data_IF_429119357545
#
_entry.id   IF_429119357545
#
_cell.length_a   1.000
_cell.length_b   1.000
_cell.length_c   1.000
_cell.angle_alpha   90.00
_cell.angle_beta   90.00
_cell.angle_gamma   90.00
#
_symmetry.space_group_name_H-M   'P 1'
#
loop_
_entity.id
_entity.type
_entity.pdbx_description
1 polymer ?
#
# COMPACT_ATOMS: atom_id res chain seq x y z
N UNK A 1 4.41 -1.74 -16.42
CA UNK A 1 5.77 -2.22 -15.59
C UNK A 1 5.10 -3.95 -15.12
N UNK A 2 5.58 -5.21 -15.31
CA UNK A 2 5.30 -6.31 -15.08
C UNK A 2 4.98 -6.22 -13.49
N UNK A 3 4.04 -6.94 -12.54
CA UNK A 3 3.98 -6.79 -11.35
C UNK A 3 5.19 -8.62 -10.92
N UNK A 4 5.85 -7.91 -10.00
CA UNK A 4 6.81 -8.94 -9.63
C UNK A 4 5.84 -10.35 -9.02
N UNK A 5 6.45 -11.14 -9.31
CA UNK A 5 6.16 -12.97 -8.56
C UNK A 5 6.78 -13.31 -7.51
N UNK A 6 5.57 -13.30 -6.44
CA UNK A 6 6.08 -14.24 -4.84
C UNK A 6 6.48 -15.23 -5.39
N UNK A 7 7.27 -15.90 -4.34
CA UNK A 7 7.90 -17.13 -4.64
C UNK A 7 7.63 -17.53 -3.14
N UNK A 8 7.95 -16.45 -2.71
CA UNK A 8 7.78 -17.25 -0.97
C UNK A 8 7.70 -15.77 0.10
N UNK A 9 6.66 -16.33 1.23
CA UNK A 9 6.56 -14.93 2.14
C UNK A 9 7.37 -15.52 3.26
N UNK A 10 8.32 -14.70 3.66
CA UNK A 10 9.37 -14.65 4.13
C UNK A 10 9.18 -14.16 6.07
N UNK A 11 8.20 -13.12 5.87
CA UNK A 11 7.69 -12.63 6.89
C UNK A 11 6.05 -12.13 6.92
N UNK A 12 5.51 -12.99 7.15
CA UNK A 12 3.89 -12.44 6.85
C UNK A 12 3.36 -10.90 7.52
N UNK A 13 4.00 -10.51 8.72
CA UNK A 13 3.85 -8.72 9.77
C UNK A 13 5.22 -8.52 9.87
N UNK A 14 4.91 -7.59 9.53
CA UNK A 14 5.98 -6.55 9.78
C UNK A 14 6.31 -5.05 10.22
N UNK A 15 7.05 -4.38 10.77
CA UNK A 15 6.81 -2.73 10.96
C UNK A 15 7.75 -2.17 9.99
N UNK A 16 7.70 -1.28 9.21
CA UNK A 16 8.84 -0.54 8.50
C UNK A 16 9.39 1.00 9.62
N UNK A 17 10.40 1.30 9.39
CA UNK A 17 10.74 2.65 10.09
C UNK A 17 9.78 3.91 9.84
N UNK A 18 9.56 4.57 10.44
CA UNK A 18 8.57 6.12 10.03
C UNK A 18 9.54 6.80 9.49
N UNK A 19 11.41 6.44 8.93
CA UNK A 19 11.49 7.65 7.97
C UNK A 19 11.16 6.29 6.27
N UNK A 20 10.73 5.40 6.71
CA UNK A 20 10.52 4.41 5.45
C UNK A 20 8.85 4.86 5.12
N UNK A 21 8.22 4.64 5.92
CA UNK A 21 6.83 4.83 6.05
C UNK A 21 7.16 6.42 5.15
N UNK A 22 7.02 7.08 5.91
CA UNK A 22 7.30 8.56 4.80
C UNK A 22 7.36 8.67 4.08
N UNK A 23 8.49 7.79 3.12
CA UNK A 23 9.29 8.00 2.08
C UNK A 23 8.24 7.56 1.08
N UNK A 24 7.74 6.10 1.51
CA UNK A 24 6.12 5.75 1.12
C UNK A 24 5.61 6.13 0.81
N UNK A 25 4.97 7.26 1.73
CA UNK A 25 3.41 8.05 1.88
C UNK A 25 4.05 9.54 0.67
N UNK A 26 5.30 9.71 0.69
CA UNK A 26 5.82 10.89 -0.21
C UNK A 26 5.26 10.48 -1.21
N UNK A 27 6.14 9.57 -1.96
CA UNK A 27 6.10 8.89 -3.24
C UNK A 27 4.72 8.50 -3.76
N UNK A 28 3.69 7.88 -2.93
CA UNK A 28 2.61 7.75 -3.55
C UNK A 28 1.83 9.20 -3.68
N UNK A 29 2.05 10.17 -2.48
CA UNK A 29 0.93 11.44 -2.58
C UNK A 29 1.75 12.33 -4.40
N UNK A 30 3.07 12.14 -4.43
CA UNK A 30 3.77 12.68 -5.59
C UNK A 30 3.64 11.59 -7.52
N UNK A 31 3.51 10.93 -7.05
CA UNK A 31 3.34 9.58 -8.04
C UNK A 31 2.23 9.06 -8.27
N UNK A 32 1.10 8.82 -7.24
CA UNK A 32 -0.09 8.11 -7.65
C UNK A 32 -1.20 9.39 -7.15
N UNK A 33 -0.99 10.13 -6.28
CA UNK A 33 -1.62 11.50 -5.44
C UNK A 33 -2.22 10.99 -4.51
N UNK A 34 -3.41 11.92 -3.97
CA UNK A 34 -4.17 11.68 -2.27
C UNK A 34 -4.94 10.38 -2.43
N UNK A 35 -5.03 10.47 -1.23
CA UNK A 35 -6.02 9.26 -0.45
C UNK A 35 -5.50 7.47 -0.74
N UNK A 36 -4.03 7.49 -0.96
CA UNK A 36 -3.46 6.10 -0.73
C UNK A 36 -2.85 6.67 0.67
N UNK A 37 -2.53 4.89 1.22
CA UNK A 37 -1.62 4.82 2.18
C UNK A 37 -1.06 2.77 2.18
N UNK A 38 0.37 3.04 2.54
CA UNK A 38 1.07 1.93 2.59
C UNK A 38 0.11 0.94 3.68
N UNK A 39 0.39 0.17 3.80
CA UNK A 39 -0.19 -0.94 5.42
C UNK A 39 0.70 -2.28 5.18
N UNK A 40 0.85 -3.29 5.98
CA UNK A 40 0.77 -4.80 6.24
C UNK A 40 2.01 -5.03 5.33
N UNK A 41 2.97 -4.60 5.88
CA UNK A 41 4.42 -4.62 5.45
C UNK A 41 4.47 -5.86 5.88
N UNK A 42 5.35 -6.92 4.66
CA UNK A 42 5.72 -8.33 4.67
C UNK A 42 6.98 -8.61 3.88
N UNK A 43 7.92 -9.02 4.79
CA UNK A 43 9.26 -9.34 3.67
C UNK A 43 8.50 -10.58 2.77
N UNK A 44 9.12 -10.69 1.75
CA UNK A 44 8.80 -11.25 0.73
C UNK A 44 10.08 -11.55 -0.12
N UNK A 45 10.32 -13.00 -0.96
CA UNK A 45 10.95 -13.31 -1.66
C UNK A 45 10.31 -13.21 -3.21
N UNK A 46 10.89 -13.04 -3.99
CA UNK A 46 10.64 -12.80 -5.85
C UNK A 46 11.01 -14.01 -6.61
N UNK A 47 10.25 -14.57 -7.34
CA UNK A 47 11.17 -15.73 -8.57
C UNK A 47 12.25 -15.50 -8.85
N UNK A 48 13.11 -14.23 -8.69
CA UNK A 48 14.25 -14.13 -9.50
C UNK A 48 14.95 -14.26 -8.06
N UNK A 49 14.60 -14.72 -6.65
CA UNK A 49 15.61 -14.85 -5.57
C UNK A 49 15.61 -13.55 -5.06
N UNK A 50 15.54 -12.21 -5.52
CA UNK A 50 15.31 -11.02 -4.59
C UNK A 50 14.51 -11.07 -3.21
N UNK A 51 15.04 -10.52 -2.43
CA UNK A 51 14.50 -10.36 -0.95
C UNK A 51 13.92 -8.73 -1.33
N UNK A 52 12.38 -8.53 -1.09
CA UNK A 52 11.77 -7.14 -1.35
C UNK A 52 10.50 -7.20 0.01
N UNK A 53 10.82 -5.89 0.36
CA UNK A 53 9.40 -5.39 1.67
C UNK A 53 8.09 -5.61 0.66
N UNK A 54 6.60 -6.30 0.64
CA UNK A 54 5.74 -6.06 0.05
C UNK A 54 5.08 -4.78 0.82
N UNK A 55 4.48 -3.84 0.40
CA UNK A 55 3.51 -3.37 1.24
C UNK A 55 2.40 -3.36 0.43
N UNK A 56 0.86 -3.05 1.30
CA UNK A 56 -0.28 -2.92 0.59
C UNK A 56 -0.74 -1.84 0.19
N UNK A 57 -1.22 -1.25 -0.67
CA UNK A 57 -1.59 0.18 -0.78
C UNK A 57 -3.73 0.25 -0.53
N UNK A 58 -3.60 0.89 0.38
CA UNK A 58 -5.44 1.17 1.16
C UNK A 58 -5.73 2.58 0.60
N UNK A 59 -7.06 2.74 0.25
CA UNK A 59 -7.68 3.96 -0.20
C UNK A 59 -8.07 4.27 0.88
N UNK A 60 -7.98 5.55 0.98
CA UNK A 60 -8.23 6.15 2.58
C UNK A 60 -8.75 7.84 2.00
N UNK A 61 -9.57 8.38 2.97
CA UNK A 61 -9.94 9.78 2.52
C UNK A 61 -10.56 10.12 4.03
N UNK A 62 -10.84 11.21 3.99
CA UNK A 62 -11.41 11.91 5.55
C UNK A 62 -12.80 11.92 5.05
N UNK A 63 -13.97 11.72 5.84
CA UNK A 63 -15.23 11.40 5.91
C UNK A 63 -15.53 13.36 6.20
N UNK A 64 -16.64 13.44 5.33
CA UNK A 64 -17.00 14.85 6.18
C UNK A 64 -17.86 14.79 6.68
N UNK A 65 -18.67 13.77 7.43
CA UNK A 65 -19.75 13.34 8.34
C UNK A 65 -18.87 13.99 9.63
N UNK A 66 -17.34 13.41 9.92
CA UNK A 66 -17.49 12.77 10.99
C UNK A 66 -15.34 13.71 11.60
N UNK A 67 -15.51 14.09 10.71
CA UNK A 67 -13.40 14.39 10.29
C UNK A 67 -12.70 12.99 10.59
N UNK A 68 -13.07 11.82 9.85
CA UNK A 68 -12.53 11.09 10.93
C UNK A 68 -11.88 10.18 9.48
N UNK A 69 -10.41 9.62 9.72
CA UNK A 69 -9.67 8.93 8.45
C UNK A 69 -10.24 7.44 8.85
N UNK A 70 -10.88 7.54 7.11
CA UNK A 70 -11.61 6.12 6.79
C UNK A 70 -10.73 5.43 5.76
N UNK A 71 -10.80 4.45 5.56
CA UNK A 71 -10.09 3.02 4.82
C UNK A 71 -11.29 2.54 3.65
N UNK A 72 -11.45 2.34 2.49
CA UNK A 72 -12.09 1.46 1.51
C UNK A 72 -11.87 0.48 1.15
N UNK A 73 -10.31 0.19 1.41
CA UNK A 73 -9.76 -1.44 1.47
C UNK A 73 -8.63 -1.09 0.44
N UNK A 74 -7.85 -2.48 0.18
CA UNK A 74 -6.76 -2.16 -0.03
C UNK A 74 -7.03 -2.46 -2.00
N UNK A 75 -6.32 -1.94 -2.82
CA UNK A 75 -6.42 -1.35 -3.78
C UNK A 75 -5.46 -1.31 -5.10
N UNK A 76 -3.92 -1.54 -4.06
CA UNK A 76 -2.95 -2.05 -4.81
C UNK A 76 -1.73 -2.52 -3.74
N UNK A 77 -0.53 -2.72 -4.26
CA UNK A 77 0.65 -2.94 -3.67
C UNK A 77 1.70 -2.25 -4.32
N UNK A 78 3.22 -2.42 -2.90
CA UNK A 78 4.02 -1.85 -3.72
C UNK A 78 5.16 -3.32 -3.26
N UNK A 79 6.31 -3.35 -4.12
CA UNK A 79 7.16 -3.97 -3.73
C UNK A 79 9.01 -3.07 -3.87
N UNK A 80 9.35 -2.70 -2.60
CA UNK A 80 10.94 -2.05 -2.17
C UNK A 80 12.14 -3.24 -2.19
N UNK A 81 12.88 -3.20 -2.36
CA UNK A 81 14.26 -3.38 -2.35
C UNK A 81 14.81 -3.16 -1.07
N UNK A 82 14.89 -4.47 -0.21
CA UNK A 82 15.01 -4.51 1.09
C UNK A 82 16.51 -4.01 1.82
N UNK A 83 17.64 -3.66 0.57
CA UNK A 83 18.76 -3.39 1.03
C UNK A 83 18.92 -1.79 0.88
N UNK A 84 18.61 -1.52 -0.86
CA UNK A 84 18.29 -0.25 -0.87
C UNK A 84 17.35 0.94 -0.96
N UNK A 85 16.28 0.33 -0.55
CA UNK A 85 15.18 1.02 0.06
C UNK A 85 14.47 1.35 -1.57
N UNK A 86 14.86 1.25 -2.25
CA UNK A 86 14.17 1.80 -3.18
C UNK A 86 12.84 1.13 -4.16
N UNK A 87 11.96 1.85 -4.27
CA UNK A 87 10.35 1.11 -5.15
C UNK A 87 11.19 0.44 -6.49
N UNK A 88 11.08 -1.06 -6.01
CA UNK A 88 10.92 -1.74 -7.36
C UNK A 88 9.49 -1.78 -8.19
N UNK A 89 8.42 -1.69 -7.66
CA UNK A 89 7.37 -1.52 -8.35
C UNK A 89 6.17 -0.92 -7.49
N UNK A 90 5.28 -0.78 -8.07
CA UNK A 90 3.93 0.02 -7.33
C UNK A 90 3.18 -0.04 -8.12
N UNK A 91 1.82 -0.42 -7.87
CA UNK A 91 0.52 -0.10 -8.92
C UNK A 91 0.42 0.95 -9.83
N UNK A 92 0.08 0.59 -10.92
CA UNK A 92 -0.09 2.08 -11.52
C UNK A 92 -1.34 2.70 -11.51
N UNK A 93 -0.73 4.11 -11.53
CA UNK A 93 -2.44 4.92 -10.69
C UNK A 93 -3.62 4.53 -11.35
N UNK A 94 -3.96 4.34 -13.20
CA UNK A 94 -4.93 3.83 -13.77
C UNK A 94 -5.67 2.80 -12.81
N UNK A 95 -4.67 1.50 -13.03
CA UNK A 95 -4.72 -0.10 -12.07
C UNK A 95 -5.84 0.67 -10.26
N UNK A 96 -5.18 1.26 -9.89
CA UNK A 96 -5.46 1.83 -8.41
C UNK A 96 -7.01 2.41 -8.42
N UNK A 97 -7.32 3.06 -9.89
CA UNK A 97 -8.69 4.27 -9.84
C UNK A 97 -9.80 3.09 -9.97
N UNK A 98 -9.48 2.16 -10.82
CA UNK A 98 -10.08 1.05 -11.37
C UNK A 98 -10.74 -0.01 -10.19
N UNK A 99 -9.51 -0.29 -9.44
CA UNK A 99 -9.85 -0.70 -8.03
C UNK A 99 -10.61 -0.45 -7.00
N UNK A 100 -10.23 1.38 -6.89
CA UNK A 100 -11.60 1.91 -6.38
C UNK A 100 -12.99 1.53 -6.80
N UNK A 101 -12.84 2.35 -8.03
CA UNK A 101 -14.54 2.28 -8.72
C UNK A 101 -15.41 0.65 -8.38
N UNK A 102 -14.47 -0.92 -8.45
CA UNK A 102 -14.73 -1.87 -8.28
C UNK A 102 -15.18 -2.12 -7.17
N UNK A 103 -14.32 -1.54 -5.47
CA UNK A 103 -14.46 -1.80 -4.44
C UNK A 103 -15.93 -1.04 -4.23
N UNK A 104 -15.93 0.49 -4.71
CA UNK A 104 -17.54 1.43 -4.25
C UNK A 104 -18.16 0.55 -5.19
N UNK A 105 -18.48 0.20 -5.97
CA UNK A 105 -19.44 -0.99 -6.69
C UNK A 105 -19.37 -2.76 -6.09
N UNK A 106 -19.06 -2.86 -5.30
CA UNK A 106 -19.65 -4.09 -4.74
C UNK A 106 -20.02 -3.97 -3.20
N UNK A 107 -20.75 -2.76 -3.24
CA UNK A 107 -21.34 -2.11 -2.01
C UNK A 107 -20.53 -2.27 -0.59
N UNK A 108 -18.83 -2.48 -0.71
CA UNK A 108 -18.48 -2.51 0.55
C UNK A 108 -18.22 -0.55 1.29
N UNK A 109 -18.98 -0.93 2.42
CA UNK A 109 -18.57 0.23 3.38
C UNK A 109 -17.42 0.71 3.86
N UNK A 110 -17.18 1.93 3.62
CA UNK A 110 -15.78 2.52 4.07
C UNK A 110 -15.44 2.33 5.77
N UNK A 111 -14.38 2.03 6.30
CA UNK A 111 -14.27 1.61 7.66
C UNK A 111 -13.29 2.68 8.47
N UNK A 112 -13.69 2.96 9.52
CA UNK A 112 -13.22 3.75 10.24
C UNK A 112 -11.60 3.24 10.09
N UNK A 113 -10.32 3.51 9.68
CA UNK A 113 -8.76 3.37 9.56
C UNK A 113 -8.50 3.90 11.60
N UNK A 114 -7.98 2.42 12.12
CA UNK A 114 -7.43 2.69 13.39
C UNK A 114 -6.46 3.77 13.49
N UNK A 115 -6.31 4.90 14.63
CA UNK A 115 -5.56 5.57 15.03
C UNK A 115 -4.20 4.89 15.44
N UNK A 116 -3.63 4.57 14.31
CA UNK A 116 -2.03 4.09 14.68
C UNK A 116 -1.44 4.86 15.78
N UNK A 117 -0.88 4.02 17.20
CA UNK A 117 -0.27 4.89 18.49
C UNK A 117 1.11 5.28 17.44
N UNK A 118 1.43 6.54 17.57
CA UNK A 118 1.90 7.64 17.20
C UNK A 118 2.88 7.50 18.00
#
# INVERSE_FOLDING_TARGET
MVVPKISEVLEEKGQISDELDYALMKYLLENRGTGYTPCQPQLVRLEDGSEVIKVNIDNTFVSKDNNTLMGLGIVGKMFIDSKTLNVVYATPKDELEANIEKLKNSGITPQPRPKGKY
#
